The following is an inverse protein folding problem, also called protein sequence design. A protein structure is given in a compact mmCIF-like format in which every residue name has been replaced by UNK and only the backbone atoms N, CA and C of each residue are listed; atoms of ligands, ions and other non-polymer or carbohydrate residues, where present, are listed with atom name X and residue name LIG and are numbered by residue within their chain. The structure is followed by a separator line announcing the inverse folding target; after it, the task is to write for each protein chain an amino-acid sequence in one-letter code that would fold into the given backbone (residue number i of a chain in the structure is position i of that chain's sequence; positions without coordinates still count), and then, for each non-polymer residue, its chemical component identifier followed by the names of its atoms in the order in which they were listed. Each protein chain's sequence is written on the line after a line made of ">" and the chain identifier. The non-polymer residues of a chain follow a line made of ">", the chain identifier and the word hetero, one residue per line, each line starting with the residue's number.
data_IF_171614605137
#
_entry.id   IF_171614605137
#
_cell.length_a   1.000
_cell.length_b   1.000
_cell.length_c   1.000
_cell.angle_alpha   90.00
_cell.angle_beta   90.00
_cell.angle_gamma   90.00
#
_symmetry.space_group_name_H-M   'P 1'
#
loop_
_entity.id
_entity.type
_entity.pdbx_description
1 polymer ?
#
# COMPACT_ATOMS: atom_id res chain seq x y z
N UNK A 1 -10.09 15.53 -0.37
CA UNK A 1 -10.02 15.18 -1.83
C UNK A 1 -8.52 14.88 -1.94
N UNK A 2 -8.20 13.62 -2.71
CA UNK A 2 -7.11 13.28 -2.51
C UNK A 2 -7.12 13.54 -4.10
N UNK A 3 -6.40 15.10 -4.34
CA UNK A 3 -5.58 15.89 -5.52
C UNK A 3 -4.53 16.03 -5.27
N UNK A 4 -3.61 14.82 -5.19
CA UNK A 4 -1.88 15.36 -4.81
C UNK A 4 -1.03 14.60 -5.91
N UNK A 5 -1.45 13.50 -6.20
CA UNK A 5 -1.12 12.69 -6.80
C UNK A 5 -1.64 11.64 -7.62
N UNK A 6 -1.65 12.28 -9.48
CA UNK A 6 -2.18 11.44 -10.50
C UNK A 6 -2.18 9.84 -10.31
N UNK A 7 -2.14 8.97 -9.92
CA UNK A 7 -2.16 7.66 -9.96
C UNK A 7 -3.52 7.37 -9.17
N UNK A 8 -4.27 7.12 -9.80
CA UNK A 8 -5.53 6.49 -9.33
C UNK A 8 -5.18 4.90 -9.16
N UNK A 9 -6.47 4.27 -8.22
CA UNK A 9 -6.20 3.09 -7.50
C UNK A 9 -6.26 2.21 -8.78
N UNK A 10 -6.84 2.60 -9.69
CA UNK A 10 -6.25 1.72 -11.36
C UNK A 10 -5.50 1.55 -12.23
N UNK A 11 -4.61 2.86 -11.93
CA UNK A 11 -3.44 2.81 -12.39
C UNK A 11 -2.36 2.05 -11.18
N UNK A 12 -2.81 2.31 -10.55
CA UNK A 12 -1.73 1.54 -9.23
C UNK A 12 -1.75 0.09 -9.75
N UNK A 13 -3.25 -0.49 -9.60
CA UNK A 13 -3.19 -1.80 -9.98
C UNK A 13 -3.03 -2.35 -11.02
N UNK A 14 -3.00 -1.14 -12.43
CA UNK A 14 -2.03 -1.71 -13.45
C UNK A 14 -0.97 -2.16 -13.60
N UNK A 15 -0.21 -0.92 -12.70
CA UNK A 15 1.82 -0.97 -12.39
C UNK A 15 2.08 -2.41 -11.90
N UNK A 16 1.07 -2.32 -10.73
CA UNK A 16 2.09 -3.18 -9.52
C UNK A 16 1.38 -4.62 -9.84
N UNK A 17 0.16 -5.06 -11.20
CA UNK A 17 -0.46 -6.05 -11.12
C UNK A 17 -1.05 -7.14 -9.97
N UNK A 18 -1.45 -6.05 -8.77
CA UNK A 18 -2.43 -6.00 -7.69
C UNK A 18 -4.09 -5.90 -8.32
N UNK A 19 -4.57 -6.79 -7.91
CA UNK A 19 -6.35 -6.21 -8.35
C UNK A 19 -6.96 -5.11 -7.17
N UNK A 20 -7.51 -4.49 -8.31
CA UNK A 20 -7.68 -3.16 -7.93
C UNK A 20 -8.31 -3.28 -6.37
N UNK A 21 -9.72 -4.32 -6.57
CA UNK A 21 -9.73 -4.71 -5.08
C UNK A 21 -9.02 -4.53 -4.10
N UNK A 22 -7.85 -5.45 -4.16
CA UNK A 22 -6.50 -5.15 -3.00
C UNK A 22 -5.88 -4.44 -2.99
N UNK A 23 -5.83 -3.00 -4.23
CA UNK A 23 -5.56 -1.90 -3.72
C UNK A 23 -6.46 -0.86 -3.22
N UNK A 24 -7.62 -1.26 -3.34
CA UNK A 24 -8.81 -0.52 -2.54
C UNK A 24 -9.08 -1.07 -1.27
N UNK A 25 -8.99 -2.18 -1.08
CA UNK A 25 -8.67 -2.16 0.86
C UNK A 25 -7.31 -1.89 1.31
N UNK A 26 -6.52 -1.67 0.73
CA UNK A 26 -5.14 -1.02 1.25
C UNK A 26 -5.17 -0.09 1.07
N UNK A 27 -5.99 0.69 0.60
CA UNK A 27 -6.19 2.11 0.61
C UNK A 27 -7.07 2.35 1.94
N UNK A 28 -8.16 1.62 2.23
CA UNK A 28 -9.16 1.92 2.97
C UNK A 28 -8.70 1.24 4.71
N UNK A 29 -7.42 0.72 4.21
CA UNK A 29 -6.47 -0.22 5.63
C UNK A 29 -7.61 -0.92 6.30
N UNK A 30 -8.21 -1.89 5.05
CA UNK A 30 -9.40 -2.83 5.57
C UNK A 30 -7.89 -4.17 4.81
N UNK A 31 -6.89 -4.16 4.51
CA UNK A 31 -6.33 -5.27 4.28
C UNK A 31 -4.20 -4.91 4.20
N UNK A 32 -3.59 -5.43 5.43
CA UNK A 32 -2.53 -5.06 5.40
C UNK A 32 -1.56 -5.70 4.31
N UNK A 33 -0.48 -4.37 3.97
CA UNK A 33 0.41 -4.37 3.25
C UNK A 33 1.29 -5.83 3.34
N UNK A 34 0.88 -6.91 2.51
CA UNK A 34 1.58 -8.15 2.80
C UNK A 34 2.99 -8.21 2.13
N UNK A 35 4.11 -8.57 2.29
CA UNK A 35 5.48 -8.52 1.53
C UNK A 35 5.44 -8.75 0.37
N UNK A 36 4.18 -9.64 -0.28
CA UNK A 36 4.40 -9.94 -1.70
C UNK A 36 4.11 -8.44 -2.21
N UNK A 37 2.93 -7.58 -1.62
CA UNK A 37 2.21 -6.55 -2.35
C UNK A 37 3.48 -5.66 -2.14
N UNK A 38 4.00 -5.52 -0.76
CA UNK A 38 5.08 -4.49 -1.44
C UNK A 38 6.40 -4.90 -2.29
N UNK A 39 6.69 -6.07 -2.50
CA UNK A 39 7.30 -6.18 -3.34
C UNK A 39 7.20 -5.72 -4.55
N UNK A 40 5.72 -6.11 -5.32
CA UNK A 40 5.43 -5.06 -6.28
C UNK A 40 5.25 -3.93 -6.36
N UNK A 41 4.99 -3.14 -5.11
CA UNK A 41 5.06 -1.97 -4.86
C UNK A 41 6.61 -1.14 -5.29
N UNK A 42 7.60 -1.82 -4.41
CA UNK A 42 8.56 -1.57 -4.56
C UNK A 42 9.61 -1.67 -6.03
N UNK A 43 9.00 -2.49 -6.70
CA UNK A 43 9.10 -2.62 -7.99
C UNK A 43 8.58 -1.24 -9.18
N UNK A 44 7.14 -0.97 -8.48
CA UNK A 44 6.72 0.46 -9.46
C UNK A 44 6.79 1.32 -9.28
N UNK A 45 7.51 1.82 -7.75
CA UNK A 45 8.17 2.83 -7.28
C UNK A 45 9.69 3.00 -7.05
N UNK A 46 10.21 2.23 -7.45
CA UNK A 46 11.61 1.81 -7.80
C UNK A 46 11.89 2.49 -6.39
N UNK A 47 11.24 1.97 -5.39
CA UNK A 47 11.57 2.18 -3.53
C UNK A 47 11.59 1.02 -3.10
N UNK A 48 12.49 0.68 -1.78
CA UNK A 48 12.68 -0.27 -1.68
C UNK A 48 11.48 -0.99 -1.00
N UNK A 49 11.79 -2.50 -0.71
CA UNK A 49 10.59 -3.42 0.01
C UNK A 49 10.23 -2.94 1.71
N UNK A 50 11.41 -2.73 2.49
CA UNK A 50 11.15 -2.30 3.49
C UNK A 50 10.36 -0.81 3.74
N UNK A 51 10.46 0.19 2.91
CA UNK A 51 10.06 1.28 3.01
C UNK A 51 8.12 0.77 3.20
N UNK A 52 7.70 -0.17 2.62
CA UNK A 52 6.64 -0.28 2.31
C UNK A 52 6.01 -1.59 3.79
N UNK A 53 7.24 -2.23 4.65
CA UNK A 53 7.00 -2.89 5.28
C UNK A 53 7.00 -2.08 7.03
N UNK A 54 7.80 -1.19 6.60
CA UNK A 54 7.82 -0.23 7.88
C UNK A 54 6.84 1.02 8.07
N UNK A 55 5.89 1.10 6.95
CA UNK A 55 4.93 1.66 6.64
C UNK A 55 3.69 0.97 7.73
N UNK A 56 3.92 -0.48 7.57
CA UNK A 56 3.13 -1.36 8.10
C UNK A 56 3.27 -1.79 9.30
N UNK A 57 4.11 -1.68 9.40
CA UNK A 57 4.62 -1.79 11.28
C UNK A 57 4.02 -0.42 12.16
N UNK A 58 4.45 0.81 11.46
CA UNK A 58 4.01 2.19 11.81
C UNK A 58 2.49 1.80 11.68
N UNK A 59 1.49 1.54 11.26
CA UNK A 59 0.79 1.42 10.92
C UNK A 59 -0.01 0.71 12.35
N UNK A 60 0.21 -0.80 12.30
CA UNK A 60 0.33 -1.62 13.24
C UNK A 60 0.56 -1.11 14.94
N UNK A 61 1.26 -0.28 15.06
CA UNK A 61 1.67 0.07 16.26
C UNK A 61 1.14 1.01 16.77
N UNK A 62 0.43 2.35 15.42
CA UNK A 62 0.10 2.94 15.66
C UNK A 62 -1.86 2.52 16.11
N UNK A 63 -2.48 1.36 15.48
CA UNK A 63 -3.33 0.60 15.99
C UNK A 63 -3.88 -0.05 16.98
N UNK A 64 -2.22 -0.48 17.66
CA UNK A 64 -2.11 -1.38 18.47
C UNK A 64 -2.41 -0.12 19.97
N UNK A 65 -1.64 1.44 19.82
CA UNK A 65 -2.01 1.97 21.19
C UNK A 65 -3.27 2.69 20.68
N UNK A 66 -4.08 2.38 20.13
CA UNK A 66 -5.20 3.22 20.15
C UNK A 66 -6.77 1.89 21.08
N UNK A 67 -5.97 0.81 21.52
CA UNK A 67 -6.76 0.28 22.10
C UNK A 67 -6.37 0.35 23.80
#
# INVERSE_FOLDING_TARGET
>A
MLEENDITQKELANRTGIPKKTVNKIVNEKHPISQETASKLAKVFNEELEFWTDLQEIYELNKTSNQ
#
